data_IF_245262237776
#
_entry.id   IF_245262237776
#
_cell.length_a   1.000
_cell.length_b   1.000
_cell.length_c   1.000
_cell.angle_alpha   90.00
_cell.angle_beta   90.00
_cell.angle_gamma   90.00
#
_symmetry.space_group_name_H-M   'P 1'
#
loop_
_entity.id
_entity.type
_entity.pdbx_description
1 polymer ?
#
# COMPACT_ATOMS: atom_id res chain seq x y z
N UNK A 1 -7.08 27.58 -8.17
CA UNK A 1 -8.16 27.21 -6.77
C UNK A 1 -7.79 27.72 -5.58
N UNK A 2 -6.46 26.89 -4.94
CA UNK A 2 -5.82 26.69 -3.11
C UNK A 2 -5.09 28.23 -3.19
N UNK A 3 -5.10 29.04 -2.48
CA UNK A 3 -4.28 30.12 -2.12
C UNK A 3 -3.20 29.84 -2.44
N UNK A 4 -2.09 30.78 -3.31
CA UNK A 4 -0.82 30.48 -3.52
C UNK A 4 0.38 30.31 -1.96
N UNK A 5 -0.19 30.54 -0.80
CA UNK A 5 0.25 30.19 0.67
C UNK A 5 0.87 28.64 0.53
N UNK A 6 -0.48 27.87 0.03
CA UNK A 6 -0.24 26.60 -0.17
C UNK A 6 0.12 25.72 -1.17
N UNK A 7 0.56 26.56 -2.33
CA UNK A 7 1.70 26.18 -3.50
C UNK A 7 3.10 26.72 -2.67
N UNK A 8 3.61 27.57 -2.36
CA UNK A 8 4.46 27.75 -1.78
C UNK A 8 5.11 26.67 -0.16
N UNK A 9 3.86 26.26 0.15
CA UNK A 9 4.44 25.47 1.12
C UNK A 9 4.66 23.87 0.48
N UNK A 10 3.72 23.47 -0.80
CA UNK A 10 4.07 22.31 -1.24
C UNK A 10 5.66 22.08 -1.88
N UNK A 11 6.23 23.45 -2.41
CA UNK A 11 7.19 23.50 -3.00
C UNK A 11 8.19 23.72 -1.70
N UNK A 12 8.44 23.99 -0.99
CA UNK A 12 9.04 24.11 0.12
C UNK A 12 9.26 22.95 0.98
N UNK A 13 8.46 22.40 0.92
CA UNK A 13 8.42 20.73 1.50
C UNK A 13 9.50 19.74 0.61
N UNK A 14 9.01 19.86 -0.62
CA UNK A 14 10.21 19.57 -1.49
C UNK A 14 12.05 19.81 -1.92
N UNK A 15 11.92 21.23 -1.47
CA UNK A 15 13.27 22.00 -1.93
C UNK A 15 14.27 21.97 -0.38
N UNK A 16 13.62 22.00 0.66
CA UNK A 16 13.68 22.20 1.83
C UNK A 16 14.56 23.60 2.82
N UNK A 17 14.52 24.33 1.05
CA UNK A 17 15.11 25.59 0.95
C UNK A 17 14.32 26.82 0.38
N UNK A 18 14.24 28.15 1.27
CA UNK A 18 13.32 29.32 0.89
C UNK A 18 13.79 29.65 -0.33
N UNK A 19 15.82 30.00 -0.79
CA UNK A 19 16.52 29.95 -1.71
C UNK A 19 15.74 29.29 -2.68
N UNK A 20 15.51 28.10 -2.90
CA UNK A 20 15.05 27.32 -3.96
C UNK A 20 13.19 27.03 -4.13
N UNK A 21 13.43 27.22 -3.19
CA UNK A 21 11.81 27.08 -3.19
C UNK A 21 11.46 28.78 -4.17
N UNK A 22 12.06 29.70 -3.74
CA UNK A 22 11.63 31.28 -4.68
C UNK A 22 12.29 31.36 -5.80
N UNK A 23 13.11 30.32 -5.85
CA UNK A 23 14.26 30.07 -7.83
C UNK A 23 12.67 29.59 -8.38
N UNK A 24 11.97 28.33 -7.61
CA UNK A 24 10.93 27.33 -8.84
C UNK A 24 9.64 28.12 -8.87
N UNK A 25 9.43 29.01 -7.55
CA UNK A 25 8.06 29.98 -7.97
C UNK A 25 8.45 31.15 -8.81
N UNK A 26 9.53 31.83 -9.20
CA UNK A 26 9.55 33.21 -9.79
C UNK A 26 9.36 34.15 -8.69
N UNK A 27 9.71 34.17 -7.29
CA UNK A 27 9.62 34.80 -6.63
C UNK A 27 10.47 35.34 -5.80
N UNK A 28 10.85 36.74 -5.15
CA UNK A 28 11.91 36.59 -3.52
C UNK A 28 11.58 35.88 -2.91
N UNK A 29 13.37 35.63 -2.08
CA UNK A 29 13.07 34.35 -1.08
C UNK A 29 12.25 34.87 0.46
N UNK A 30 12.23 36.55 0.49
CA UNK A 30 11.83 37.09 1.95
C UNK A 30 10.25 36.81 1.31
N UNK A 31 9.59 37.02 0.29
CA UNK A 31 8.41 36.57 -0.36
C UNK A 31 7.99 35.37 0.33
N UNK A 32 8.73 34.54 0.09
CA UNK A 32 8.54 32.82 0.78
C UNK A 32 8.16 32.63 2.15
N UNK A 33 9.25 33.44 2.59
CA UNK A 33 9.22 33.27 3.82
C UNK A 33 8.08 34.31 4.41
N UNK A 34 7.56 35.36 4.09
CA UNK A 34 6.42 36.12 4.71
C UNK A 34 4.83 35.30 4.27
N UNK A 35 5.36 34.12 3.09
CA UNK A 35 4.06 33.52 2.42
C UNK A 35 4.00 32.29 3.88
N UNK A 36 4.53 31.59 4.36
CA UNK A 36 4.76 30.24 5.52
C UNK A 36 4.27 31.14 6.19
N UNK A 37 4.87 32.26 7.10
CA UNK A 37 4.80 32.96 8.31
C UNK A 37 3.26 33.47 8.40
N UNK A 38 2.32 33.86 7.21
CA UNK A 38 1.41 34.17 7.40
C UNK A 38 0.79 33.49 7.28
N UNK A 39 0.58 31.84 6.69
CA UNK A 39 0.35 30.74 6.71
C UNK A 39 0.25 30.12 8.42
N UNK A 40 1.47 29.89 8.76
CA UNK A 40 1.52 29.47 10.21
C UNK A 40 0.64 30.49 10.93
N UNK A 41 0.83 31.96 10.94
CA UNK A 41 -0.25 32.75 11.81
C UNK A 41 -1.76 32.67 11.95
N UNK A 42 -2.33 32.45 10.57
CA UNK A 42 -3.82 32.20 10.50
C UNK A 42 -4.27 30.91 11.03
N UNK A 43 -2.84 29.42 10.68
CA UNK A 43 -3.25 28.31 10.86
C UNK A 43 -3.13 28.32 13.02
N UNK A 44 -2.56 29.06 13.12
CA UNK A 44 -1.69 28.89 14.73
C UNK A 44 -0.83 27.63 14.66
N UNK A 45 -0.65 27.16 13.84
CA UNK A 45 0.85 26.03 14.00
C UNK A 45 2.23 26.68 13.31
N UNK A 46 3.38 26.06 13.88
CA UNK A 46 4.37 25.95 13.16
C UNK A 46 4.17 24.77 11.77
N UNK A 47 4.73 25.20 11.10
CA UNK A 47 4.51 24.59 9.36
C UNK A 47 6.41 24.00 9.11
N UNK A 48 7.22 24.86 9.83
CA UNK A 48 8.64 25.15 9.48
C UNK A 48 9.43 25.31 10.70
N UNK A 49 10.47 24.51 11.32
CA UNK A 49 11.46 25.13 12.14
C UNK A 49 13.01 25.62 11.05
N UNK A 50 13.51 26.49 11.18
CA UNK A 50 14.77 27.02 10.78
C UNK A 50 15.82 26.43 12.33
N UNK A 51 16.64 25.90 12.53
CA UNK A 51 17.71 25.63 12.81
C UNK A 51 18.96 25.84 11.56
N UNK A 52 19.82 27.13 12.16
CA UNK A 52 20.99 27.28 10.84
C UNK A 52 21.56 26.33 11.25
N UNK A 53 22.34 25.27 10.08
CA UNK A 53 22.23 26.06 8.69
C UNK A 53 20.58 25.31 8.16
N UNK A 54 20.32 24.43 8.93
CA UNK A 54 18.73 23.77 7.98
C UNK A 54 17.42 23.94 8.42
N UNK A 55 16.79 23.77 7.71
CA UNK A 55 15.60 24.05 7.78
C UNK A 55 14.30 22.83 7.49
N UNK A 56 13.77 22.29 8.30
CA UNK A 56 13.05 20.97 8.52
C UNK A 56 11.35 21.44 8.92
N UNK A 57 10.26 20.46 7.76
CA UNK A 57 9.25 20.38 8.07
C UNK A 57 9.01 20.08 9.25
N UNK A 58 7.94 20.34 9.87
CA UNK A 58 7.38 20.57 10.98
C UNK A 58 6.27 18.87 10.36
N UNK A 59 5.67 17.87 11.81
CA UNK A 59 4.69 16.79 11.55
C UNK A 59 3.43 17.78 10.75
N UNK A 60 3.07 18.85 11.70
CA UNK A 60 1.68 19.41 11.02
C UNK A 60 1.76 20.02 9.65
N UNK A 61 3.14 20.76 9.51
CA UNK A 61 3.75 20.98 7.95
C UNK A 61 3.55 20.06 6.87
N UNK A 62 4.38 18.85 7.57
CA UNK A 62 3.95 17.24 6.34
C UNK A 62 3.38 16.52 5.98
N UNK A 63 1.90 17.21 7.59
CA UNK A 63 0.40 16.85 7.30
C UNK A 63 -0.34 17.72 6.32
N UNK A 64 -0.25 18.87 6.64
CA UNK A 64 -0.90 20.09 5.74
C UNK A 64 -0.35 19.48 4.03
N UNK A 65 0.88 19.68 3.99
CA UNK A 65 1.41 19.63 2.70
C UNK A 65 0.33 18.38 1.94
N UNK A 66 0.18 17.40 2.57
CA UNK A 66 0.40 15.75 2.35
C UNK A 66 -1.34 16.26 1.97
N UNK A 67 -2.26 16.65 2.73
CA UNK A 67 -3.64 17.37 2.26
C UNK A 67 -3.92 17.95 1.26
N UNK A 68 -2.79 19.19 1.34
CA UNK A 68 -3.12 20.42 0.10
C UNK A 68 -2.86 19.73 -1.14
N UNK A 69 -1.95 18.80 -0.95
CA UNK A 69 -1.62 17.72 -2.44
C UNK A 69 -2.50 17.39 -2.99
N UNK A 70 -3.69 16.28 -2.23
CA UNK A 70 -4.18 15.50 -2.40
C UNK A 70 -5.64 16.64 -3.06
N UNK A 71 -5.96 17.46 -2.42
CA UNK A 71 -7.17 18.47 -3.03
C UNK A 71 -6.85 18.83 -4.52
N UNK A 72 -5.26 19.23 -4.35
CA UNK A 72 -4.95 20.07 -5.33
C UNK A 72 -5.26 18.95 -6.84
N UNK A 73 -4.89 17.85 -6.68
CA UNK A 73 -4.70 16.44 -7.56
C UNK A 73 -6.40 16.10 -8.11
N UNK A 74 -7.13 16.32 -6.72
CA UNK A 74 -8.77 15.90 -7.01
C UNK A 74 -9.39 17.16 -7.47
N UNK A 75 -9.08 18.19 -7.44
CA UNK A 75 -9.33 19.67 -8.31
C UNK A 75 -9.19 19.62 -9.14
N UNK A 76 -8.08 18.97 -9.74
CA UNK A 76 -7.11 19.25 -11.49
C UNK A 76 -8.32 18.11 -11.93
N UNK A 77 -8.34 16.91 -11.60
CA UNK A 77 -9.28 15.83 -11.97
C UNK A 77 -10.65 16.28 -12.52
N UNK A 78 -11.30 16.80 -11.36
CA UNK A 78 -12.64 17.36 -11.59
C UNK A 78 -12.64 18.27 -12.34
N UNK A 79 -11.67 19.33 -12.81
CA UNK A 79 -11.90 20.83 -13.96
C UNK A 79 -11.68 19.96 -15.00
N UNK A 80 -10.89 19.25 -14.87
CA UNK A 80 -10.48 18.45 -16.30
C UNK A 80 -11.52 17.86 -17.09
N UNK A 81 -12.48 17.45 -16.09
CA UNK A 81 -13.67 16.27 -16.54
C UNK A 81 -14.93 17.43 -16.60
N UNK A 82 -14.85 17.83 -16.61
CA UNK A 82 -15.54 19.42 -16.24
C UNK A 82 -15.80 20.11 -17.79
N UNK A 83 -14.13 20.25 -17.68
CA UNK A 83 -13.61 21.18 -19.20
C UNK A 83 -13.42 20.04 -20.50
N UNK A 84 -13.52 18.66 -20.41
CA UNK A 84 -13.50 17.78 -21.45
C UNK A 84 -13.71 16.28 -21.31
N UNK A 85 -15.78 17.22 -21.26
CA UNK A 85 -16.57 15.66 -21.34
C UNK A 85 -16.01 13.93 -22.12
N UNK A 86 -15.92 14.65 -23.53
CA UNK A 86 -15.11 13.70 -24.26
C UNK A 86 -13.99 12.81 -23.63
N UNK A 87 -13.28 13.64 -23.32
CA UNK A 87 -11.35 13.22 -22.94
C UNK A 87 -11.31 11.94 -21.98
N UNK A 88 -11.34 10.87 -22.36
CA UNK A 88 -10.73 9.74 -21.82
C UNK A 88 -10.24 10.08 -20.42
N UNK A 89 -10.62 9.91 -19.41
CA UNK A 89 -9.97 9.80 -17.92
C UNK A 89 -8.96 8.91 -17.64
N UNK A 90 -8.09 9.35 -16.84
CA UNK A 90 -7.12 8.38 -16.21
C UNK A 90 -7.25 8.06 -14.81
N UNK A 91 -6.88 6.41 -14.46
CA UNK A 91 -7.22 6.26 -13.49
C UNK A 91 -5.51 5.57 -13.06
N UNK A 92 -5.55 5.76 -11.70
CA UNK A 92 -4.32 5.13 -11.02
C UNK A 92 -4.41 4.81 -9.59
N UNK A 93 -3.88 3.39 -9.74
CA UNK A 93 -3.96 3.22 -8.52
C UNK A 93 -2.89 1.67 -8.02
N UNK A 94 -2.76 1.43 -6.79
CA UNK A 94 -1.18 0.77 -6.45
C UNK A 94 -2.08 -0.11 -5.93
N UNK A 95 -0.97 -1.51 -5.98
CA UNK A 95 -1.57 -2.67 -5.24
C UNK A 95 -0.61 -3.22 -4.77
N UNK A 96 -0.69 -4.06 -3.55
CA UNK A 96 0.18 -5.18 -3.13
C UNK A 96 0.56 -6.14 -4.70
N UNK A 97 1.93 -6.62 -3.89
CA UNK A 97 2.54 -7.72 -5.10
C UNK A 97 1.50 -8.99 -4.89
N UNK A 98 1.27 -9.15 -3.55
CA UNK A 98 0.45 -10.13 -3.39
C UNK A 98 -1.01 -9.96 -3.52
N UNK A 99 -1.65 -8.96 -4.10
CA UNK A 99 -3.01 -8.97 -4.68
C UNK A 99 -2.88 -8.67 -6.10
N UNK A 100 -1.50 -8.13 -6.73
CA UNK A 100 -1.27 -8.20 -8.24
C UNK A 100 -1.28 -9.60 -8.88
N UNK A 101 -1.27 -10.38 -7.94
CA UNK A 101 -1.35 -11.81 -9.05
C UNK A 101 -2.85 -11.93 -9.04
N UNK A 102 -3.57 -12.03 -8.38
CA UNK A 102 -5.20 -13.01 -8.09
C UNK A 102 -6.08 -11.66 -7.97
N UNK A 103 -6.04 -10.48 -7.83
CA UNK A 103 -7.31 -9.41 -7.83
C UNK A 103 -7.01 -8.23 -8.64
N UNK A 104 -5.52 -7.50 -8.71
CA UNK A 104 -5.67 -6.71 -9.71
C UNK A 104 -6.26 -6.65 -10.88
N UNK A 105 -5.66 -8.46 -11.73
CA UNK A 105 -6.26 -8.21 -13.15
C UNK A 105 -7.87 -8.55 -13.11
N UNK A 106 -8.56 -8.81 -12.13
CA UNK A 106 -10.25 -8.80 -12.16
C UNK A 106 -10.35 -6.93 -11.99
N UNK A 107 -10.03 -6.45 -10.62
CA UNK A 107 -10.35 -4.95 -10.93
C UNK A 107 -10.04 -4.21 -12.20
N UNK A 108 -8.77 -4.17 -12.94
CA UNK A 108 -8.63 -3.44 -14.04
C UNK A 108 -9.88 -4.16 -14.79
N UNK A 109 -10.12 -5.66 -15.15
CA UNK A 109 -11.39 -5.68 -16.08
C UNK A 109 -12.63 -5.28 -15.26
N UNK A 110 -13.00 -5.18 -14.49
CA UNK A 110 -14.03 -4.32 -14.14
C UNK A 110 -14.28 -2.78 -14.50
N UNK A 111 -12.90 -2.09 -14.16
CA UNK A 111 -12.89 -0.85 -14.43
C UNK A 111 -12.72 -0.51 -16.18
N UNK A 112 -12.12 -1.45 -17.10
CA UNK A 112 -12.05 -1.22 -18.48
C UNK A 112 -13.57 -1.54 -19.09
N UNK A 113 -14.10 -2.28 -18.22
CA UNK A 113 -15.66 -3.08 -18.77
C UNK A 113 -16.34 -1.47 -18.70
N UNK A 114 -16.29 -0.43 -17.55
CA UNK A 114 -17.06 0.93 -17.56
C UNK A 114 -16.69 1.72 -19.13
N UNK A 115 -15.74 1.62 -19.60
CA UNK A 115 -15.04 2.37 -21.03
C UNK A 115 -14.64 3.41 -20.75
N UNK A 116 -15.04 4.13 -19.69
CA UNK A 116 -14.27 5.51 -19.19
C UNK A 116 -13.01 6.10 -19.29
N UNK A 117 -12.02 5.09 -19.33
CA UNK A 117 -10.90 5.21 -18.68
C UNK A 117 -9.98 4.92 -19.93
N UNK A 118 -9.18 5.99 -20.36
CA UNK A 118 -8.08 5.74 -21.79
C UNK A 118 -7.13 4.73 -21.27
N UNK A 119 -6.65 5.54 -19.99
CA UNK A 119 -5.21 4.78 -19.12
C UNK A 119 -5.77 4.54 -18.17
N UNK A 120 -5.11 3.57 -17.52
CA UNK A 120 -5.22 2.96 -16.20
C UNK A 120 -3.99 2.43 -16.06
N UNK A 121 -3.64 2.75 -15.20
CA UNK A 121 -1.85 2.39 -14.56
C UNK A 121 -2.01 2.07 -12.87
N UNK A 122 -1.66 0.83 -13.37
CA UNK A 122 -1.80 -0.15 -12.17
C UNK A 122 -0.02 -0.43 -11.26
N UNK A 123 0.12 0.30 -10.23
CA UNK A 123 1.35 0.26 -9.71
C UNK A 123 1.68 -0.89 -8.62
N UNK A 124 2.37 -1.79 -8.68
CA UNK A 124 2.85 -2.72 -7.68
C UNK A 124 3.77 -2.06 -6.99
N UNK A 125 3.32 -2.47 -5.55
CA UNK A 125 4.45 -2.01 -4.33
C UNK A 125 4.04 -2.55 -3.47
N UNK A 126 4.54 -2.15 -2.09
CA UNK A 126 3.87 -3.04 -0.97
C UNK A 126 2.98 -2.29 -0.26
N UNK A 127 2.42 -2.35 1.04
CA UNK A 127 1.21 -1.63 1.84
C UNK A 127 1.18 -0.33 1.84
N UNK A 128 2.26 0.02 2.46
CA UNK A 128 2.90 0.95 3.17
C UNK A 128 3.40 1.88 2.18
N UNK A 129 4.00 1.78 1.14
CA UNK A 129 4.29 2.56 0.00
C UNK A 129 3.03 2.91 -0.86
N UNK A 130 1.82 2.00 -0.93
CA UNK A 130 0.42 2.81 -1.63
C UNK A 130 0.03 3.76 -0.37
N UNK A 131 -0.47 3.16 0.16
CA UNK A 131 -0.97 4.04 1.58
C UNK A 131 0.11 5.55 1.48
N UNK A 132 1.27 5.71 1.44
CA UNK A 132 2.21 6.47 0.84
C UNK A 132 1.61 7.39 -0.13
N UNK A 133 1.13 6.67 -1.14
CA UNK A 133 0.83 7.73 -2.91
C UNK A 133 -0.45 7.21 -2.62
N UNK A 134 -1.35 6.92 -1.78
CA UNK A 134 -2.53 7.97 -1.52
C UNK A 134 -2.58 8.86 -0.69
N UNK A 135 -1.82 9.36 -0.09
CA UNK A 135 -1.65 9.96 0.77
C UNK A 135 -0.69 11.36 -0.07
N UNK A 136 -0.16 11.00 -0.94
CA UNK A 136 0.76 12.16 -2.20
C UNK A 136 0.19 12.55 -3.20
N UNK A 137 -1.62 11.95 -3.38
CA UNK A 137 -2.02 12.02 -4.59
C UNK A 137 -1.71 11.46 -5.57
N UNK A 138 -1.09 10.30 -5.60
CA UNK A 138 0.13 10.23 -6.93
C UNK A 138 -0.78 8.11 -7.30
N UNK A 139 -1.40 8.08 -6.33
CA UNK A 139 -2.61 7.14 -6.65
C UNK A 139 -3.37 7.29 -6.45
N UNK A 140 -5.06 6.77 -7.11
CA UNK A 140 -6.40 7.53 -6.61
C UNK A 140 -6.80 6.49 -5.62
N UNK A 141 -6.75 5.46 -5.65
CA UNK A 141 -7.02 3.90 -4.63
C UNK A 141 -6.06 3.32 -4.34
N UNK A 142 -5.67 2.27 -3.65
CA UNK A 142 -5.15 1.56 -3.45
C UNK A 142 -5.70 -0.20 -3.12
N UNK A 143 -5.29 -1.19 -3.86
CA UNK A 143 -6.00 -2.83 -3.25
C UNK A 143 -4.96 -3.24 -2.24
N UNK A 144 -4.74 -3.22 -1.46
CA UNK A 144 -4.28 -3.64 -0.01
C UNK A 144 -4.78 -4.74 1.14
N UNK A 145 -3.68 -5.32 1.63
CA UNK A 145 -3.64 -6.20 2.83
C UNK A 145 -2.99 -5.71 4.11
N UNK A 146 -3.01 -6.18 4.86
CA UNK A 146 -2.57 -5.80 6.57
C UNK A 146 -3.32 -4.61 6.83
N UNK A 147 -2.49 -4.19 8.10
CA UNK A 147 -2.87 -3.29 8.80
C UNK A 147 -2.97 -1.88 8.20
N UNK A 148 -3.81 -0.90 8.43
CA UNK A 148 -3.63 0.26 8.56
C UNK A 148 -4.48 1.17 9.15
N UNK A 149 -4.72 2.37 9.24
CA UNK A 149 -5.40 3.29 9.79
C UNK A 149 -6.59 3.68 9.11
N UNK A 150 -7.39 3.02 9.60
CA UNK A 150 -9.07 3.03 9.71
C UNK A 150 -9.96 4.05 9.57
N UNK A 151 -9.22 5.14 10.81
CA UNK A 151 -9.38 6.50 10.77
C UNK A 151 -9.17 7.40 10.08
N UNK A 152 -8.47 7.10 9.26
CA UNK A 152 -7.47 8.17 8.36
C UNK A 152 -7.87 8.08 6.76
N UNK A 153 -8.26 6.69 6.38
CA UNK A 153 -8.88 6.71 4.76
C UNK A 153 -10.06 5.94 5.19
N UNK A 154 -10.71 6.11 4.03
CA UNK A 154 -11.96 5.25 3.38
C UNK A 154 -11.51 4.13 2.77
N UNK A 155 -13.03 2.74 3.37
CA UNK A 155 -12.02 1.74 3.24
C UNK A 155 -13.14 0.81 2.38
N UNK A 156 -12.98 -0.31 1.67
CA UNK A 156 -14.14 -1.22 1.28
C UNK A 156 -13.45 -3.06 1.39
N UNK A 157 -14.18 -3.87 2.09
CA UNK A 157 -13.51 -5.09 2.21
C UNK A 157 -13.99 -5.81 0.83
N UNK A 158 -12.95 -6.12 0.62
CA UNK A 158 -13.46 -7.24 -0.77
C UNK A 158 -13.97 -8.23 -0.91
N UNK A 159 -13.16 -8.98 0.23
CA UNK A 159 -13.22 -10.80 0.65
C UNK A 159 -12.11 -10.40 1.65
N UNK A 160 -12.34 -11.99 2.30
CA UNK A 160 -11.40 -12.40 3.21
C UNK A 160 -10.44 -13.25 2.28
N UNK A 161 -9.17 -13.83 2.75
CA UNK A 161 -8.52 -14.65 1.79
C UNK A 161 -7.73 -15.47 3.06
N UNK A 162 -7.58 -16.63 2.77
CA UNK A 162 -6.56 -17.08 3.93
C UNK A 162 -4.84 -17.09 3.68
N UNK A 163 -4.58 -16.85 4.61
CA UNK A 163 -3.19 -16.59 4.83
C UNK A 163 -2.52 -17.83 5.67
N UNK A 164 -1.40 -18.82 4.85
CA UNK A 164 -1.28 -20.05 4.94
C UNK A 164 0.15 -20.13 4.76
N UNK A 165 0.45 -20.81 6.26
CA UNK A 165 2.12 -21.82 6.20
C UNK A 165 2.53 -22.71 4.83
N UNK A 166 3.46 -22.31 3.96
CA UNK A 166 3.48 -23.34 2.88
C UNK A 166 5.27 -23.66 2.57
N UNK A 167 5.11 -24.89 2.52
CA UNK A 167 6.25 -25.46 2.33
C UNK A 167 6.30 -26.64 0.32
N UNK A 168 7.35 -27.22 0.45
CA UNK A 168 7.25 -27.62 -0.67
C UNK A 168 6.51 -29.40 -0.54
N UNK A 169 6.13 -30.07 -1.19
CA UNK A 169 5.05 -31.44 -0.85
C UNK A 169 6.82 -32.53 -0.18
N UNK A 170 7.65 -32.35 -0.89
CA UNK A 170 8.85 -33.67 -0.39
C UNK A 170 9.04 -32.86 1.14
N UNK A 171 8.96 -31.82 1.51
CA UNK A 171 9.74 -31.18 2.93
C UNK A 171 8.79 -31.66 4.10
N UNK A 172 10.30 -32.07 5.40
CA UNK A 172 10.18 -33.21 6.31
C UNK A 172 8.62 -32.50 6.88
N UNK A 173 8.09 -31.37 7.22
CA UNK A 173 7.09 -30.65 7.90
C UNK A 173 5.65 -31.07 7.04
N UNK A 174 5.66 -31.39 5.63
CA UNK A 174 4.93 -32.19 5.17
C UNK A 174 3.94 -32.86 5.36
N UNK A 175 4.52 -34.19 5.98
CA UNK A 175 4.54 -35.11 6.40
C UNK A 175 3.28 -35.26 8.10
N UNK A 176 3.86 -34.06 8.52
CA UNK A 176 3.18 -33.68 9.75
C UNK A 176 1.94 -33.45 9.78
N UNK A 177 1.08 -34.13 10.95
CA UNK A 177 -0.50 -33.70 11.10
C UNK A 177 -0.65 -32.51 11.54
N UNK A 178 0.35 -31.90 12.47
CA UNK A 178 -0.03 -30.46 12.62
C UNK A 178 1.45 -30.05 12.97
N UNK A 179 1.53 -28.68 12.85
CA UNK A 179 3.17 -28.21 12.70
C UNK A 179 2.98 -27.24 14.12
N UNK A 180 3.77 -27.31 14.58
CA UNK A 180 3.95 -26.24 15.70
C UNK A 180 5.19 -24.96 15.52
N UNK A 181 4.75 -23.88 16.25
CA UNK A 181 5.84 -22.33 15.88
C UNK A 181 7.54 -23.32 15.82
N UNK A 182 7.28 -23.94 16.84
CA UNK A 182 8.60 -24.29 17.27
C UNK A 182 9.27 -25.70 16.21
N UNK A 183 8.60 -26.34 15.30
CA UNK A 183 8.45 -27.34 14.55
C UNK A 183 9.14 -26.25 12.81
N UNK A 184 8.47 -25.05 12.83
CA UNK A 184 8.89 -24.22 11.70
C UNK A 184 10.25 -23.11 11.93
N UNK A 185 10.50 -22.85 13.33
CA UNK A 185 11.45 -22.12 13.68
C UNK A 185 12.93 -23.00 13.40
N UNK A 186 12.65 -24.43 13.07
CA UNK A 186 13.93 -25.14 12.70
C UNK A 186 14.42 -25.36 11.21
N UNK A 187 13.53 -24.55 10.55
CA UNK A 187 13.88 -24.08 8.93
C UNK A 187 14.29 -22.78 8.82
N UNK A 188 14.54 -22.53 7.74
CA UNK A 188 14.76 -21.27 6.59
C UNK A 188 13.23 -20.61 6.84
N UNK A 189 13.19 -19.45 7.21
CA UNK A 189 11.78 -18.30 6.67
C UNK A 189 12.00 -17.50 5.86
N UNK A 190 11.50 -17.95 4.11
CA UNK A 190 11.51 -17.16 3.49
C UNK A 190 10.00 -15.77 3.53
N UNK A 191 10.70 -14.95 3.80
CA UNK A 191 9.34 -14.11 4.05
C UNK A 191 9.89 -12.51 3.35
N UNK A 192 8.77 -11.56 3.44
CA UNK A 192 8.76 -10.13 2.60
C UNK A 192 9.61 -8.90 2.72
N UNK A 193 9.84 -8.31 2.52
CA UNK A 193 10.36 -7.22 2.58
C UNK A 193 9.79 -6.03 3.49
N UNK A 194 10.51 -5.42 4.29
CA UNK A 194 9.88 -4.53 5.84
C UNK A 194 9.02 -3.52 4.88
N UNK A 195 7.04 -3.00 5.08
CA UNK A 195 6.25 -2.43 4.71
C UNK A 195 5.58 -3.41 4.19
N UNK A 196 5.58 -4.49 3.82
CA UNK A 196 4.66 -5.55 3.59
C UNK A 196 3.83 -6.04 4.05
N UNK A 197 2.50 -6.07 4.04
CA UNK A 197 0.81 -6.09 4.80
C UNK A 197 1.60 -7.62 5.34
N UNK A 198 1.61 -8.83 4.09
CA UNK A 198 1.87 -10.15 4.96
C UNK A 198 2.95 -10.42 5.88
N UNK A 199 4.21 -9.39 5.84
CA UNK A 199 4.87 -9.63 6.69
C UNK A 199 4.79 -9.40 8.29
N UNK A 200 3.76 -7.91 8.04
CA UNK A 200 3.21 -7.46 9.10
C UNK A 200 2.48 -8.43 9.85
N UNK A 201 1.44 -9.47 9.22
CA UNK A 201 0.49 -10.28 9.36
C UNK A 201 1.47 -11.47 10.51
N UNK A 202 2.23 -12.07 9.65
CA UNK A 202 3.05 -13.01 9.28
C UNK A 202 4.14 -12.64 11.10
N UNK A 203 4.49 -10.92 11.84
CA UNK A 203 5.18 -11.18 12.48
C UNK A 203 4.11 -11.02 13.71
N UNK A 204 2.95 -10.16 13.45
CA UNK A 204 1.72 -10.57 14.81
C UNK A 204 1.07 -12.20 15.14
N UNK A 205 1.28 -12.77 14.05
CA UNK A 205 0.74 -13.90 14.57
C UNK A 205 1.67 -14.84 15.20
N UNK A 206 3.31 -14.66 14.88
CA UNK A 206 4.81 -15.07 15.32
C UNK A 206 4.53 -14.75 16.78
N UNK A 207 3.91 -13.32 16.89
CA UNK A 207 4.24 -12.72 18.47
C UNK A 207 3.05 -13.22 19.38
N UNK A 208 1.79 -13.38 18.74
CA UNK A 208 0.88 -13.93 18.91
C UNK A 208 1.16 -15.47 19.90
N UNK A 209 1.68 -15.89 18.95
CA UNK A 209 2.41 -17.49 20.05
C UNK A 209 3.67 -17.12 20.73
N UNK A 210 4.14 -16.21 20.99
CA UNK A 210 5.38 -15.74 21.72
C UNK A 210 6.24 -16.31 20.88
N UNK A 211 6.67 -16.10 19.58
CA UNK A 211 7.57 -16.67 18.71
C UNK A 211 8.22 -15.55 17.82
N UNK A 212 9.39 -14.64 18.10
CA UNK A 212 10.03 -13.85 17.04
C UNK A 212 10.23 -14.51 15.81
N UNK A 213 10.25 -13.77 14.75
CA UNK A 213 11.17 -14.08 13.73
C UNK A 213 12.35 -14.21 13.68
N UNK A 214 13.03 -13.95 14.54
CA UNK A 214 15.02 -14.21 14.32
C UNK A 214 15.12 -15.61 15.18
N UNK A 215 14.21 -16.19 15.88
CA UNK A 215 14.43 -17.53 16.39
C UNK A 215 14.37 -19.00 15.11
N UNK A 216 13.83 -18.16 13.86
CA UNK A 216 13.99 -19.52 12.49
C UNK A 216 15.24 -19.22 12.10
N UNK A 217 16.03 -20.36 12.31
CA UNK A 217 17.21 -21.16 11.56
C UNK A 217 18.19 -19.90 10.84
N UNK A 218 17.34 -19.20 10.14
CA UNK A 218 17.42 -18.31 8.85
C UNK A 218 16.47 -17.53 8.50
N UNK A 219 16.17 -16.07 8.58
CA UNK A 219 15.35 -15.12 7.54
C UNK A 219 16.05 -14.91 6.02
N UNK A 220 15.46 -15.00 5.40
CA UNK A 220 15.73 -14.51 3.93
C UNK A 220 14.83 -13.95 3.33
N UNK A 221 15.27 -12.60 3.35
CA UNK A 221 14.07 -11.55 2.61
C UNK A 221 13.93 -11.23 1.68
N UNK A 222 13.19 -10.84 0.75
CA UNK A 222 12.42 -11.23 -0.72
C UNK A 222 11.43 -9.71 -1.10
N UNK A 223 11.93 -9.18 -1.45
CA UNK A 223 10.57 -8.29 -2.42
C UNK A 223 9.98 -8.85 -3.69
N UNK A 224 10.08 -10.27 -3.91
CA UNK A 224 9.82 -10.84 -5.14
C UNK A 224 8.75 -12.27 -4.80
N UNK A 225 7.28 -12.16 -4.81
CA UNK A 225 6.47 -13.38 -4.82
C UNK A 225 7.17 -14.63 -5.64
N UNK A 226 7.68 -14.21 -6.87
CA UNK A 226 7.95 -15.32 -7.99
C UNK A 226 9.12 -15.56 -7.41
N UNK A 227 10.27 -15.24 -6.84
CA UNK A 227 11.24 -15.76 -5.98
C UNK A 227 11.39 -16.41 -4.99
N UNK A 228 10.32 -16.03 -4.16
CA UNK A 228 9.20 -17.16 -2.87
C UNK A 228 9.06 -18.47 -3.50
N UNK A 229 8.22 -18.46 -4.41
CA UNK A 229 7.69 -19.45 -5.09
C UNK A 229 8.73 -20.23 -5.56
N UNK A 230 9.51 -19.58 -6.18
CA UNK A 230 10.19 -20.59 -7.00
C UNK A 230 11.40 -21.69 -5.67
N UNK A 231 12.11 -20.74 -4.24
CA UNK A 231 12.14 -21.17 -3.54
C UNK A 231 11.91 -22.19 -2.89
N UNK A 232 10.30 -22.18 -2.29
CA UNK A 232 9.69 -23.23 -2.15
C UNK A 232 9.86 -24.02 -2.76
N UNK A 233 9.18 -24.26 -3.72
CA UNK A 233 9.25 -25.69 -4.60
C UNK A 233 10.73 -26.08 -4.97
N UNK A 234 11.76 -25.58 -4.53
CA UNK A 234 13.12 -26.26 -4.15
C UNK A 234 13.01 -26.96 -2.91
N UNK A 235 12.34 -26.62 -1.72
CA UNK A 235 12.41 -27.09 -0.63
C UNK A 235 13.52 -25.85 0.52
N UNK A 236 13.58 -24.58 -0.06
CA UNK A 236 14.61 -24.04 0.35
C UNK A 236 14.10 -23.03 1.84
N UNK A 237 13.24 -23.72 2.27
CA UNK A 237 12.26 -23.07 3.72
C UNK A 237 10.95 -23.11 3.77
N UNK A 238 10.69 -22.49 4.44
CA UNK A 238 8.83 -22.62 4.99
C UNK A 238 8.78 -20.69 4.55
N UNK A 239 7.16 -20.45 3.59
CA UNK A 239 7.07 -19.02 3.73
C UNK A 239 5.44 -19.08 4.27
N UNK A 240 5.09 -17.96 4.40
CA UNK A 240 3.41 -17.70 4.47
C UNK A 240 3.47 -16.50 3.73
N UNK A 241 2.18 -17.05 3.25
CA UNK A 241 1.47 -16.59 1.78
C UNK A 241 0.03 -16.44 1.55
N UNK A 242 -0.71 -15.65 0.80
CA UNK A 242 -2.11 -16.10 0.57
C UNK A 242 -2.45 -17.29 -0.46
N UNK A 243 -3.12 -17.70 -0.15
CA UNK A 243 -3.28 -19.15 -0.39
C UNK A 243 -3.70 -19.07 -1.75
N UNK A 244 -4.50 -18.07 -2.63
CA UNK A 244 -4.31 -17.54 -4.01
C UNK A 244 -3.27 -17.42 -4.55
N UNK A 245 -2.54 -17.16 -4.09
CA UNK A 245 -1.29 -16.84 -4.64
C UNK A 245 -0.11 -18.30 -4.97
N UNK A 246 -0.27 -19.40 -4.04
CA UNK A 246 -0.10 -20.64 -4.39
C UNK A 246 -0.61 -21.38 -5.20
N UNK A 247 -2.25 -21.06 -5.68
CA UNK A 247 -3.53 -22.10 -5.77
C UNK A 247 -3.01 -22.84 -7.05
N UNK A 248 -2.07 -22.42 -7.96
CA UNK A 248 -1.42 -23.71 -8.83
C UNK A 248 -0.53 -24.66 -8.29
N UNK A 249 0.63 -24.40 -7.55
CA UNK A 249 1.77 -25.20 -7.00
C UNK A 249 0.44 -25.92 -5.97
N UNK A 250 -0.60 -25.89 -5.33
CA UNK A 250 -1.13 -26.41 -4.58
C UNK A 250 -2.26 -27.04 -5.22
N UNK A 251 -2.55 -26.84 -6.43
CA UNK A 251 -3.74 -27.72 -7.22
C UNK A 251 -3.09 -29.49 -7.84
N UNK A 252 -1.33 -28.44 -8.32
CA UNK A 252 -1.08 -30.03 -8.78
C UNK A 252 0.07 -30.72 -7.68
N UNK A 253 -0.24 -30.03 -6.62
CA UNK A 253 0.37 -31.43 -5.34
C UNK A 253 2.43 -30.48 -5.17
N UNK A 254 2.51 -29.53 -5.76
CA UNK A 254 3.82 -29.41 -5.58
C UNK A 254 4.14 -28.44 -4.34
N UNK A 255 3.10 -27.91 -3.59
CA UNK A 255 3.48 -27.25 -2.11
C UNK A 255 2.06 -27.72 -1.71
N UNK A 256 2.11 -27.65 -0.47
CA UNK A 256 1.50 -27.95 0.66
C UNK A 256 1.49 -26.91 2.00
N UNK A 257 -0.40 -26.93 1.81
CA UNK A 257 -0.18 -25.55 3.46
C UNK A 257 -0.26 -26.74 4.90
N UNK A 258 1.03 -26.48 5.77
CA UNK A 258 0.81 -26.70 6.69
C UNK A 258 -0.61 -26.28 7.88
N UNK A 259 -0.53 -27.58 8.46
CA UNK A 259 -1.90 -26.83 10.21
C UNK A 259 -1.01 -26.69 11.03
N UNK A 260 -1.60 -25.23 11.32
CA UNK A 260 -0.78 -24.50 13.02
C UNK A 260 -1.90 -24.70 13.83
N UNK A 261 -1.78 -24.48 14.73
CA UNK A 261 -2.90 -24.84 16.11
C UNK A 261 -3.95 -24.05 16.26
N UNK A 262 -3.47 -22.44 15.71
CA UNK A 262 -4.07 -21.39 15.61
C UNK A 262 -5.30 -21.74 14.50
N UNK A 263 -5.44 -22.82 13.78
CA UNK A 263 -6.42 -22.59 12.57
C UNK A 263 -6.18 -22.25 11.12
N UNK A 264 -7.16 -21.81 10.78
CA UNK A 264 -7.34 -20.90 9.85
C UNK A 264 -7.13 -19.29 9.74
N UNK A 265 -6.58 -19.27 9.35
CA UNK A 265 -6.31 -17.36 9.20
C UNK A 265 -7.00 -16.61 8.22
N UNK A 266 -7.91 -15.87 8.24
CA UNK A 266 -7.95 -15.33 7.14
C UNK A 266 -8.11 -13.66 7.29
N UNK A 267 -7.15 -13.19 6.01
CA UNK A 267 -7.62 -11.70 6.51
C UNK A 267 -7.91 -10.65 5.36
N UNK A 268 -8.76 -9.56 5.74
CA UNK A 268 -9.31 -8.82 4.80
C UNK A 268 -8.60 -8.32 4.08
N UNK A 269 -8.58 -8.31 2.27
CA UNK A 269 -8.62 -7.40 1.32
C UNK A 269 -9.37 -6.58 1.07
N UNK A 270 -8.63 -5.20 0.88
CA UNK A 270 -9.47 -4.30 0.51
C UNK A 270 -9.00 -3.25 -0.43
N UNK A 271 -9.89 -2.31 -0.49
CA UNK A 271 -9.73 -1.29 -1.76
C UNK A 271 -9.45 -0.14 -0.86
N UNK A 272 -8.38 0.77 -0.37
CA UNK A 272 -8.14 1.35 0.45
C UNK A 272 -8.29 3.11 -0.65
N UNK A 273 -8.78 4.53 0.13
CA UNK A 273 -9.07 5.59 -0.48
C UNK A 273 -8.75 6.60 0.35
N UNK A 274 -8.37 7.51 -0.07
CA UNK A 274 -8.19 8.93 0.59
C UNK A 274 -9.96 9.22 1.18
N UNK A 275 -10.26 9.96 1.92
CA UNK A 275 -10.85 10.23 2.51
C UNK A 275 -11.93 10.79 2.57
N UNK A 276 -13.36 11.26 2.36
CA UNK A 276 -14.17 11.48 1.31
C UNK A 276 -13.41 12.67 0.18
N UNK A 277 -13.19 11.26 -0.74
CA UNK A 277 -12.54 11.39 -1.92
C UNK A 277 -13.90 11.32 -2.99
N UNK A 278 -13.72 12.64 -3.73
CA UNK A 278 -15.19 12.40 -4.67
C UNK A 278 -15.02 11.60 -6.12
N UNK A 279 -14.28 10.92 -5.86
CA UNK A 279 -14.20 9.17 -6.54
C UNK A 279 -14.82 7.97 -5.99
N UNK A 280 -15.35 8.63 -5.05
CA UNK A 280 -15.52 6.89 -3.94
C UNK A 280 -16.69 6.29 -4.34
N UNK A 281 -17.22 6.60 -5.22
CA UNK A 281 -18.39 6.16 -5.56
C UNK A 281 -18.26 5.14 -6.94
N UNK A 282 -17.23 5.32 -8.02
CA UNK A 282 -16.91 4.75 -8.63
C UNK A 282 -15.75 3.48 -7.99
N UNK A 283 -15.06 3.59 -7.25
CA UNK A 283 -13.99 2.63 -6.50
C UNK A 283 -15.25 1.83 -5.97
N UNK A 284 -16.47 2.21 -5.20
CA UNK A 284 -17.06 1.35 -4.68
C UNK A 284 -17.60 0.61 -5.59
N UNK A 285 -18.66 1.32 -6.86
CA UNK A 285 -19.00 0.07 -7.93
C UNK A 285 -17.87 -1.01 -8.27
N UNK A 286 -16.44 -0.27 -8.40
CA UNK A 286 -15.17 -1.42 -8.97
C UNK A 286 -15.19 -2.64 -8.08
N UNK A 287 -15.13 -2.20 -6.68
CA UNK A 287 -15.07 -3.40 -5.56
C UNK A 287 -16.32 -4.08 -5.68
N UNK A 288 -17.36 -3.99 -6.38
CA UNK A 288 -18.26 -4.80 -5.90
C UNK A 288 -18.19 -5.85 -7.09
N UNK A 289 -17.80 -5.67 -7.96
CA UNK A 289 -17.23 -6.84 -9.63
C UNK A 289 -16.18 -7.84 -8.65
N UNK A 290 -15.07 -7.30 -7.59
CA UNK A 290 -14.25 -7.81 -6.69
C UNK A 290 -15.06 -8.94 -5.72
N UNK A 291 -16.23 -8.69 -5.37
CA UNK A 291 -17.05 -9.51 -3.96
C UNK A 291 -17.82 -10.75 -4.57
N UNK A 292 -17.77 -10.80 -5.91
CA UNK A 292 -18.88 -12.39 -6.50
C UNK A 292 -17.42 -13.19 -6.36
N UNK A 293 -17.97 -13.91 -6.16
CA UNK A 293 -17.10 -15.52 -6.00
C UNK A 293 -17.17 -15.67 -7.77
N UNK A 294 -15.73 -15.80 -8.35
CA UNK A 294 -15.34 -16.17 -9.98
C UNK A 294 -15.87 -17.50 -9.69
N UNK A 295 -16.64 -18.02 -10.60
CA UNK A 295 -17.31 -18.55 -11.21
C UNK A 295 -16.05 -19.92 -11.48
#
# INVERSE_FOLDING_TARGET
MLDKRYETLLVLVQTKSYTQTAQRLFITQPAVSQQIKSLEMELNVKLVRYQRPRLTITPAGQELAAFVQRIQVQAYKVVTALQHPQVTRQVIFSTTLSLSEFLAPQLIQAIQATQQFRDIQCRVTNTQAALTAIDRGTSDFALIEGNFDKTRYDYQVVREEPFVAVVAANHPLAQQAQVSWADLTAYPLLLRELGSGSREILTNLAQAANVTLAEFSQTVTINNLAAIRQLLLQGAGVSFVYRSVVASELAVGKLVTLRLPAGQLLHELAVVYARDSFFAADYQRWTQALRQPGN
#
